data_IF_142579190136
#
_entry.id   IF_142579190136
#
_cell.length_a   1.000
_cell.length_b   1.000
_cell.length_c   1.000
_cell.angle_alpha   90.00
_cell.angle_beta   90.00
_cell.angle_gamma   90.00
#
_symmetry.space_group_name_H-M   'P 1'
#
loop_
_entity.id
_entity.type
_entity.pdbx_description
1 polymer ?
#
# COMPACT_ATOMS: atom_id res chain seq x y z
N UNK A 1 4.59 -20.94 -15.37
CA UNK A 1 4.74 -20.93 -16.86
C UNK A 1 3.95 -21.45 -17.72
N UNK A 2 2.73 -20.93 -18.10
CA UNK A 2 2.13 -21.80 -19.34
C UNK A 2 1.13 -21.12 -20.18
N UNK A 3 0.85 -20.23 -19.56
CA UNK A 3 0.13 -19.02 -20.29
C UNK A 3 0.30 -18.20 -21.25
N UNK A 4 1.83 -18.34 -21.69
CA UNK A 4 2.77 -17.69 -22.48
C UNK A 4 2.29 -17.58 -24.08
N UNK A 5 1.68 -19.01 -24.01
CA UNK A 5 1.75 -19.17 -25.88
C UNK A 5 0.17 -18.89 -26.26
N UNK A 6 -0.66 -18.85 -25.73
CA UNK A 6 -2.04 -19.11 -26.65
C UNK A 6 -2.82 -17.42 -26.52
N UNK A 7 -2.37 -16.56 -25.06
CA UNK A 7 -3.06 -15.50 -24.91
C UNK A 7 -1.68 -14.40 -25.18
N UNK A 8 -1.97 -13.45 -26.32
CA UNK A 8 -0.90 -12.21 -26.50
C UNK A 8 -1.34 -11.13 -25.86
N UNK A 9 -1.33 -11.43 -24.06
CA UNK A 9 -1.84 -10.35 -23.21
C UNK A 9 -0.53 -10.39 -21.97
N UNK A 10 0.63 -10.69 -21.87
CA UNK A 10 1.10 -10.38 -20.87
C UNK A 10 1.97 -9.27 -20.28
N UNK A 11 1.98 -8.22 -21.70
CA UNK A 11 2.12 -6.56 -20.57
C UNK A 11 1.16 -5.79 -19.78
N UNK A 12 0.14 -5.94 -19.81
CA UNK A 12 -1.04 -5.32 -19.01
C UNK A 12 -0.77 -5.86 -17.66
N UNK A 13 -0.56 -7.07 -17.44
CA UNK A 13 -0.84 -7.63 -16.26
C UNK A 13 0.64 -7.81 -15.41
N UNK A 14 1.42 -7.21 -16.01
CA UNK A 14 2.78 -7.42 -15.39
C UNK A 14 2.80 -5.94 -14.90
N UNK A 15 2.44 -4.83 -15.91
CA UNK A 15 2.28 -3.32 -15.33
C UNK A 15 1.18 -3.46 -13.88
N UNK A 16 0.75 -4.47 -13.87
CA UNK A 16 -0.54 -4.13 -12.68
C UNK A 16 0.17 -4.88 -11.59
N UNK A 17 0.59 -5.83 -11.81
CA UNK A 17 1.54 -6.52 -10.77
C UNK A 17 3.14 -5.35 -10.40
N UNK A 18 3.25 -4.51 -11.06
CA UNK A 18 4.39 -3.78 -11.16
C UNK A 18 3.67 -2.86 -9.81
N UNK A 19 2.63 -1.43 -10.42
CA UNK A 19 2.00 -1.42 -9.63
C UNK A 19 1.22 -1.51 -8.17
N UNK A 20 0.70 -2.91 -8.28
CA UNK A 20 0.77 -3.45 -6.98
C UNK A 20 1.57 -3.34 -5.56
N UNK A 21 2.42 -3.82 -6.23
CA UNK A 21 4.08 -4.13 -5.24
C UNK A 21 3.88 -3.27 -4.31
N UNK A 22 3.96 -1.95 -4.49
CA UNK A 22 4.39 -0.35 -3.39
C UNK A 22 3.12 -1.09 -2.24
N UNK A 23 1.75 -1.11 -2.90
CA UNK A 23 1.13 -1.03 -1.57
C UNK A 23 0.61 -2.32 -0.94
N UNK A 24 1.30 -3.21 -1.68
CA UNK A 24 1.61 -4.75 -0.64
C UNK A 24 2.46 -4.28 0.06
N UNK A 25 3.61 -4.01 -0.29
CA UNK A 25 5.06 -3.77 0.47
C UNK A 25 3.97 -3.23 2.03
N UNK A 26 3.83 -1.65 1.82
CA UNK A 26 3.00 -1.05 2.70
C UNK A 26 2.10 -1.92 3.45
N UNK A 27 0.85 -2.83 3.16
CA UNK A 27 0.28 -3.48 3.82
C UNK A 27 1.48 -4.36 4.82
N UNK A 28 2.08 -5.09 4.33
CA UNK A 28 2.81 -6.52 4.96
C UNK A 28 3.52 -5.30 6.15
N UNK A 29 4.51 -4.10 5.74
CA UNK A 29 4.93 -2.87 6.90
C UNK A 29 4.16 -3.11 7.83
N UNK A 30 2.80 -2.50 7.55
CA UNK A 30 2.43 -1.58 8.50
C UNK A 30 0.98 -2.43 8.86
N UNK A 31 0.32 -3.39 8.34
CA UNK A 31 -0.95 -3.96 8.60
C UNK A 31 -0.71 -5.66 9.16
N UNK A 32 0.50 -6.02 8.73
CA UNK A 32 0.84 -6.89 9.26
C UNK A 32 2.00 -7.46 10.53
N UNK A 33 2.97 -6.56 10.10
CA UNK A 33 4.13 -6.32 11.06
C UNK A 33 3.62 -5.47 12.44
N UNK A 34 3.38 -4.21 12.34
CA UNK A 34 3.52 -2.98 13.41
C UNK A 34 2.28 -3.09 14.04
N UNK A 35 1.10 -3.22 13.72
CA UNK A 35 -0.09 -3.14 14.32
C UNK A 35 -0.46 -4.20 15.22
N UNK A 36 0.29 -5.72 14.88
CA UNK A 36 0.18 -6.93 14.99
C UNK A 36 1.52 -6.94 16.34
N UNK A 37 2.65 -6.25 16.51
CA UNK A 37 3.73 -6.50 17.41
C UNK A 37 3.21 -5.28 18.05
N UNK A 38 3.23 -4.03 17.98
CA UNK A 38 2.85 -2.61 18.88
C UNK A 38 1.51 -2.85 19.56
N UNK A 39 0.74 -2.60 18.47
CA UNK A 39 -0.67 -1.97 18.89
C UNK A 39 -1.68 -3.17 19.76
N UNK A 40 -1.70 -4.61 19.05
CA UNK A 40 -2.34 -5.45 19.74
C UNK A 40 -1.53 -5.80 21.64
N UNK A 41 -0.76 -5.73 21.92
CA UNK A 41 -0.54 -6.28 23.29
C UNK A 41 -0.57 -4.99 24.03
N UNK A 42 -0.19 -3.70 23.74
CA UNK A 42 -1.24 -2.60 24.48
C UNK A 42 -1.89 -2.30 24.63
N UNK A 43 -3.24 -2.52 23.68
CA UNK A 43 -4.67 -2.88 23.48
C UNK A 43 -5.44 -3.52 24.47
N UNK A 44 -4.52 -4.82 24.21
CA UNK A 44 -5.14 -6.35 25.04
C UNK A 44 -4.86 -5.95 26.73
N UNK A 45 -3.67 -5.41 26.95
CA UNK A 45 -3.21 -4.85 28.19
C UNK A 45 -4.36 -4.21 29.03
N UNK A 46 -4.87 -2.96 27.90
CA UNK A 46 -5.54 -1.74 28.77
C UNK A 46 -7.14 -2.22 28.64
N UNK A 47 -7.02 -3.66 27.88
CA UNK A 47 -8.75 -3.89 27.70
C UNK A 47 -8.35 -4.42 29.20
N UNK A 48 -7.67 -5.83 29.62
CA UNK A 48 -7.70 -6.26 30.42
C UNK A 48 -7.64 -5.48 31.96
N UNK A 49 -6.35 -4.35 31.57
CA UNK A 49 -6.95 -3.33 33.45
C UNK A 49 -8.74 -3.09 33.58
N UNK A 50 -9.70 -3.33 32.15
CA UNK A 50 -10.82 -2.59 32.18
C UNK A 50 -10.90 -0.82 31.42
N UNK A 51 -9.45 -0.30 30.97
CA UNK A 51 -9.35 0.82 30.80
C UNK A 51 -9.82 1.01 29.32
N UNK A 52 -11.31 0.55 29.48
CA UNK A 52 -11.89 0.89 28.00
C UNK A 52 -11.86 2.12 27.78
N UNK A 53 -11.82 3.26 28.03
CA UNK A 53 -11.71 4.58 27.44
C UNK A 53 -10.36 5.14 27.33
N UNK A 54 -9.68 4.21 27.55
CA UNK A 54 -8.30 4.96 27.40
C UNK A 54 -7.61 3.62 26.13
N UNK A 55 -8.31 2.63 26.16
CA UNK A 55 -8.38 1.68 24.79
C UNK A 55 -8.59 2.23 23.59
N UNK A 56 -9.56 2.89 23.69
CA UNK A 56 -10.71 3.64 22.80
C UNK A 56 -9.63 4.64 22.21
N UNK A 57 -9.08 5.80 23.32
CA UNK A 57 -8.01 6.82 23.05
C UNK A 57 -7.18 6.48 22.14
N UNK A 58 -6.56 5.15 22.49
CA UNK A 58 -5.03 4.74 22.23
C UNK A 58 -5.40 4.35 20.59
N UNK A 59 -6.74 3.84 20.52
CA UNK A 59 -7.13 3.08 19.02
C UNK A 59 -7.10 4.40 17.97
N UNK A 60 -7.78 5.40 18.48
CA UNK A 60 -8.13 6.43 18.00
C UNK A 60 -7.09 6.98 17.36
N UNK A 61 -6.22 7.71 18.70
CA UNK A 61 -4.78 8.15 18.13
C UNK A 61 -3.70 7.71 17.16
N UNK A 62 -3.68 6.62 17.46
CA UNK A 62 -3.26 5.71 16.55
C UNK A 62 -3.55 5.44 14.96
N UNK A 63 -4.99 5.66 14.53
CA UNK A 63 -5.75 5.37 13.45
C UNK A 63 -5.49 6.70 12.93
N UNK A 64 -5.52 7.71 13.11
CA UNK A 64 -5.49 8.95 12.66
C UNK A 64 -4.01 9.09 12.62
N UNK A 65 -3.16 9.07 13.53
CA UNK A 65 -1.19 8.70 13.00
C UNK A 65 -1.40 8.21 11.89
N UNK A 66 -1.88 7.01 11.64
CA UNK A 66 -1.63 6.26 10.85
C UNK A 66 -2.42 6.73 9.46
N UNK A 67 -3.52 7.15 9.35
CA UNK A 67 -4.13 7.58 8.51
C UNK A 67 -3.58 9.29 7.79
N UNK A 68 -2.82 10.00 8.54
CA UNK A 68 -2.30 11.14 8.54
C UNK A 68 -1.06 10.95 7.80
N UNK A 69 -0.01 9.59 8.20
CA UNK A 69 0.66 9.04 7.55
C UNK A 69 0.82 8.52 6.24
N UNK A 70 -0.45 7.66 6.22
CA UNK A 70 -0.11 7.14 5.07
C UNK A 70 -0.85 7.70 3.54
N UNK A 71 -1.34 9.18 4.39
CA UNK A 71 -1.56 10.37 2.93
C UNK A 71 -0.92 10.81 3.01
N UNK A 72 0.43 11.44 3.83
CA UNK A 72 1.78 11.68 3.48
C UNK A 72 2.76 11.24 2.67
N UNK A 73 2.63 9.96 2.85
CA UNK A 73 3.35 8.63 1.73
C UNK A 73 2.66 8.47 0.28
N UNK A 74 1.36 8.26 0.24
CA UNK A 74 0.22 8.53 -0.56
C UNK A 74 0.95 9.97 -1.66
N UNK A 75 0.91 10.61 -1.20
CA UNK A 75 1.07 12.16 -2.10
C UNK A 75 2.33 12.28 -2.22
N UNK A 76 3.72 11.86 -1.41
CA UNK A 76 4.81 11.64 -1.88
C UNK A 76 4.91 10.34 -2.93
N UNK A 77 4.21 9.34 -2.88
CA UNK A 77 4.31 8.53 -3.77
C UNK A 77 3.92 8.99 -5.69
N UNK A 78 2.89 9.88 -5.17
CA UNK A 78 1.82 10.48 -6.31
C UNK A 78 3.13 11.18 -7.11
N UNK A 79 3.78 11.99 -6.24
CA UNK A 79 5.09 12.74 -7.19
C UNK A 79 6.19 11.84 -7.62
N UNK A 80 6.14 10.46 -7.21
CA UNK A 80 7.20 9.68 -7.37
C UNK A 80 7.05 8.57 -8.26
N UNK A 81 5.58 8.84 -8.69
CA UNK A 81 5.49 7.72 -9.65
C UNK A 81 5.98 7.61 -10.89
N UNK A 82 6.21 9.04 -11.50
CA UNK A 82 6.44 8.30 -12.99
C UNK A 82 7.73 8.26 -12.98
N UNK A 83 8.96 8.51 -11.45
CA UNK A 83 10.76 7.63 -11.19
C UNK A 83 10.08 6.66 -10.77
N UNK A 84 9.30 5.59 -10.11
CA UNK A 84 8.86 4.52 -9.83
C UNK A 84 8.42 4.09 -11.02
N UNK A 85 7.87 4.44 -11.98
CA UNK A 85 7.26 3.52 -13.30
C UNK A 85 8.49 3.27 -14.07
N UNK A 86 9.58 4.22 -14.13
CA UNK A 86 10.52 4.32 -14.81
C UNK A 86 11.19 3.48 -14.22
N UNK A 87 11.61 3.05 -13.29
CA UNK A 87 12.42 2.16 -12.28
C UNK A 87 11.98 0.68 -12.33
N UNK A 88 10.73 0.63 -12.37
CA UNK A 88 10.45 -0.48 -11.99
C UNK A 88 10.34 -1.25 -13.37
N UNK A 89 9.75 -0.33 -14.43
CA UNK A 89 9.30 -0.61 -15.41
C UNK A 89 10.32 -0.55 -16.86
N UNK A 90 11.96 -0.65 -16.30
CA UNK A 90 13.03 -0.37 -17.41
C UNK A 90 12.67 -1.40 -18.85
N UNK A 91 11.81 -2.16 -18.44
CA UNK A 91 11.92 -3.40 -19.78
C UNK A 91 10.09 -2.92 -20.48
N UNK A 92 9.46 -1.67 -20.38
CA UNK A 92 8.60 -1.40 -21.07
C UNK A 92 9.05 -0.44 -22.20
N UNK A 93 8.09 -0.08 -23.46
CA UNK A 93 7.98 0.16 -24.44
C UNK A 93 7.73 1.80 -23.93
N UNK A 94 8.68 2.95 -24.47
CA UNK A 94 8.26 4.19 -24.48
C UNK A 94 6.38 4.67 -24.42
N UNK A 95 5.89 3.92 -25.67
CA UNK A 95 4.26 3.98 -25.54
C UNK A 95 3.66 3.42 -24.56
N UNK A 96 4.26 2.89 -23.47
CA UNK A 96 3.74 1.63 -22.30
C UNK A 96 3.54 2.28 -21.02
N UNK A 97 4.51 3.59 -20.62
CA UNK A 97 4.82 4.28 -19.93
C UNK A 97 3.65 5.24 -18.86
N UNK A 98 2.71 5.63 -20.27
CA UNK A 98 2.00 6.54 -19.65
C UNK A 98 0.54 5.59 -19.13
N UNK A 99 0.20 4.64 -19.59
CA UNK A 99 -0.90 3.74 -19.52
C UNK A 99 -0.58 3.38 -18.28
N UNK A 100 0.80 2.93 -18.17
CA UNK A 100 1.23 2.76 -16.44
C UNK A 100 1.21 3.25 -15.33
N UNK A 101 1.51 4.37 -15.45
CA UNK A 101 1.38 5.91 -14.49
C UNK A 101 -0.32 5.58 -14.33
N UNK A 102 -0.81 5.69 -15.61
CA UNK A 102 -2.61 6.22 -15.19
C UNK A 102 -2.62 5.20 -13.95
N UNK A 103 -2.94 3.62 -14.55
CA UNK A 103 -2.64 2.89 -13.61
C UNK A 103 -2.66 2.78 -12.08
N UNK A 104 -1.21 3.65 -11.65
CA UNK A 104 -0.83 3.43 -10.96
C UNK A 104 -1.49 4.67 -9.90
N UNK A 105 -2.00 5.60 -10.55
CA UNK A 105 -2.60 6.68 -9.84
C UNK A 105 -3.95 6.15 -9.46
N UNK A 106 -4.77 5.23 -10.15
CA UNK A 106 -5.76 4.48 -9.94
C UNK A 106 -6.03 3.61 -8.47
N UNK A 107 -4.52 2.95 -8.66
CA UNK A 107 -4.34 2.31 -7.11
C UNK A 107 -3.33 3.06 -6.21
N UNK A 108 -3.30 3.87 -5.90
CA UNK A 108 -2.64 5.15 -5.32
C UNK A 108 -3.62 5.11 -4.02
N UNK A 109 -4.50 5.09 -4.46
CA UNK A 109 -6.24 5.25 -2.87
C UNK A 109 -5.97 4.38 -2.10
N UNK A 110 -6.20 3.48 -3.31
CA UNK A 110 -6.05 1.78 -2.41
C UNK A 110 -5.21 1.26 -1.47
N UNK A 111 -4.13 2.09 -1.34
CA UNK A 111 -2.19 2.24 -0.53
C UNK A 111 -3.39 2.60 0.68
N UNK A 112 -4.25 3.39 0.86
CA UNK A 112 -4.36 4.25 2.13
C UNK A 112 -5.40 3.09 2.79
N UNK A 113 -6.73 2.57 1.61
CA UNK A 113 -7.43 1.62 2.33
C UNK A 113 -7.01 0.48 3.20
N UNK A 114 -6.21 -0.03 2.47
CA UNK A 114 -5.10 -1.09 2.53
C UNK A 114 -4.31 -1.28 4.37
N UNK A 115 -3.30 0.42 4.33
CA UNK A 115 -2.94 0.32 5.52
C UNK A 115 -3.30 0.32 6.31
N UNK A 116 -4.73 0.56 6.38
CA UNK A 116 -5.74 1.38 7.75
C UNK A 116 -6.71 -0.20 8.37
#
# INVERSE_FOLDING_TARGET
>A
MVIAGYFGTTRATDLFAIAFTIPTLFRRILGEDMVEKAFLPTFRQLIAAGEYRRAWILASRIFNLMMLLLLLIMGLFYFLTPNLVRVIGAGLAASEFHQAEVMTYFILPFMVAIGL
#
